data_IF_114350933648
#
_entry.id   IF_114350933648
#
_cell.length_a   1.000
_cell.length_b   1.000
_cell.length_c   1.000
_cell.angle_alpha   90.00
_cell.angle_beta   90.00
_cell.angle_gamma   90.00
#
_symmetry.space_group_name_H-M   'P 1'
#
loop_
_entity.id
_entity.type
_entity.pdbx_description
1 polymer ?
#
# COMPACT_ATOMS: atom_id res chain seq x y z
N UNK A 1 -18.24 -14.08 -10.24
CA UNK A 1 -17.50 -15.33 -9.94
C UNK A 1 -16.12 -14.96 -9.19
N UNK A 2 -16.37 -14.01 -8.10
CA UNK A 2 -15.45 -13.78 -7.28
C UNK A 2 -15.64 -14.39 -5.86
N UNK A 3 -16.96 -15.01 -5.36
CA UNK A 3 -17.34 -15.47 -3.97
C UNK A 3 -17.33 -16.87 -3.79
N UNK A 4 -16.75 -17.78 -4.80
CA UNK A 4 -17.14 -19.34 -5.01
C UNK A 4 -16.00 -19.88 -4.04
N UNK A 5 -14.49 -19.20 -3.28
CA UNK A 5 -13.65 -19.65 -2.70
C UNK A 5 -13.10 -18.30 -1.40
N UNK A 6 -13.73 -17.54 -1.00
CA UNK A 6 -13.50 -17.09 -0.15
C UNK A 6 -14.44 -17.37 1.05
N UNK A 7 -14.29 -17.74 1.78
CA UNK A 7 -14.67 -17.93 3.17
C UNK A 7 -15.36 -16.37 3.89
N UNK A 8 -16.53 -16.54 4.98
CA UNK A 8 -17.16 -15.47 5.33
C UNK A 8 -16.29 -14.86 5.88
N UNK A 9 -15.06 -15.02 6.96
CA UNK A 9 -14.21 -14.28 7.73
C UNK A 9 -13.21 -13.64 6.53
N UNK A 10 -13.03 -14.45 5.65
CA UNK A 10 -12.18 -13.25 4.35
C UNK A 10 -13.14 -12.02 4.74
N UNK A 11 -13.81 -12.36 4.08
CA UNK A 11 -14.38 -10.76 3.24
C UNK A 11 -14.65 -10.15 4.35
N UNK A 12 -15.29 -10.48 6.17
CA UNK A 12 -15.27 -9.65 7.00
C UNK A 12 -13.80 -9.21 6.79
N UNK A 13 -12.79 -9.32 7.15
CA UNK A 13 -11.72 -9.11 7.69
C UNK A 13 -11.14 -8.18 6.19
N UNK A 14 -11.63 -8.57 4.77
CA UNK A 14 -11.03 -7.09 4.15
C UNK A 14 -12.48 -5.86 4.04
N UNK A 15 -13.42 -6.29 4.61
CA UNK A 15 -14.61 -5.11 4.69
C UNK A 15 -13.81 -4.17 5.95
N UNK A 16 -13.08 -5.07 6.88
CA UNK A 16 -12.31 -4.38 8.31
C UNK A 16 -11.50 -3.82 7.72
N UNK A 17 -10.72 -4.36 6.82
CA UNK A 17 -9.42 -3.69 6.89
C UNK A 17 -9.54 -1.98 5.70
N UNK A 18 -10.77 -2.14 4.69
CA UNK A 18 -11.06 -1.04 4.09
C UNK A 18 -11.64 0.28 4.51
N UNK A 19 -12.38 -0.35 5.55
CA UNK A 19 -13.37 0.32 6.76
C UNK A 19 -12.30 1.05 7.65
N UNK A 20 -11.03 0.42 8.16
CA UNK A 20 -10.19 1.09 8.83
C UNK A 20 -9.13 2.45 7.85
N UNK A 21 -9.02 1.57 6.34
CA UNK A 21 -8.10 2.56 5.85
C UNK A 21 -9.32 3.77 5.65
N UNK A 22 -10.38 4.14 5.30
CA UNK A 22 -11.50 5.10 4.89
C UNK A 22 -11.53 5.75 6.41
N UNK A 23 -11.07 5.42 6.94
CA UNK A 23 -11.80 6.09 9.09
C UNK A 23 -10.11 6.74 9.06
N UNK A 24 -9.50 6.12 8.69
CA UNK A 24 -8.45 7.05 9.31
C UNK A 24 -8.34 8.54 8.39
N UNK A 25 -8.30 8.09 6.94
CA UNK A 25 -8.57 9.48 6.03
C UNK A 25 -9.30 10.16 6.39
N UNK A 26 -10.53 9.64 6.89
CA UNK A 26 -11.48 10.76 7.38
C UNK A 26 -11.54 11.74 8.66
N UNK A 27 -10.27 11.05 9.80
CA UNK A 27 -10.18 11.40 10.88
C UNK A 27 -8.65 12.69 10.36
N UNK A 28 -7.60 12.15 9.85
CA UNK A 28 -6.72 12.62 9.24
C UNK A 28 -7.20 13.84 8.47
N UNK A 29 -8.20 13.95 7.41
CA UNK A 29 -8.48 15.09 6.52
C UNK A 29 -9.11 16.15 7.41
N UNK A 30 -9.58 15.65 8.61
CA UNK A 30 -10.58 17.16 9.36
C UNK A 30 -9.34 18.22 9.92
N UNK A 31 -7.76 17.43 9.80
CA UNK A 31 -6.54 18.01 10.28
C UNK A 31 -5.56 18.86 9.17
N UNK A 32 -6.12 18.94 8.40
CA UNK A 32 -5.87 20.11 7.02
C UNK A 32 -6.48 20.84 6.59
N UNK A 33 -6.09 22.32 6.96
CA UNK A 33 -6.27 23.34 7.10
C UNK A 33 -5.64 24.22 5.65
N UNK A 34 -4.29 23.94 5.12
CA UNK A 34 -3.33 24.58 4.68
C UNK A 34 -2.49 23.49 3.15
N UNK A 35 -2.32 24.69 2.43
CA UNK A 35 -1.57 23.46 1.35
C UNK A 35 -0.20 23.18 1.73
N UNK A 36 0.10 23.27 2.69
CA UNK A 36 1.41 23.40 3.18
C UNK A 36 1.07 21.20 4.11
N UNK A 37 0.22 21.83 4.57
CA UNK A 37 -0.80 20.66 5.54
C UNK A 37 -0.34 18.97 4.84
N UNK A 38 -1.37 19.18 3.63
CA UNK A 38 -1.66 18.71 2.63
C UNK A 38 -0.42 18.14 1.74
N UNK A 39 0.83 19.09 1.29
CA UNK A 39 1.87 18.19 0.39
C UNK A 39 2.73 17.75 1.32
N UNK A 40 2.98 18.39 2.38
CA UNK A 40 4.22 17.96 3.30
C UNK A 40 3.87 17.67 4.83
N UNK A 41 2.41 17.39 4.89
CA UNK A 41 1.94 17.09 6.35
C UNK A 41 2.76 17.77 7.23
N UNK A 42 2.79 18.88 6.96
CA UNK A 42 3.44 20.37 7.87
C UNK A 42 4.77 19.94 8.31
N UNK A 43 5.85 19.19 7.77
CA UNK A 43 6.63 18.64 7.58
C UNK A 43 6.68 18.22 9.65
N UNK A 44 5.90 17.61 10.17
CA UNK A 44 5.44 16.78 11.60
C UNK A 44 5.89 15.69 11.30
N UNK A 45 6.33 14.80 10.36
CA UNK A 45 6.08 12.95 10.53
C UNK A 45 7.47 12.81 10.84
N UNK A 46 7.10 11.85 11.71
CA UNK A 46 8.50 11.00 12.43
C UNK A 46 9.68 10.18 10.84
N UNK A 47 10.57 10.04 11.04
CA UNK A 47 11.58 10.11 9.93
C UNK A 47 10.75 8.69 9.82
N UNK A 48 10.47 7.72 10.31
CA UNK A 48 10.28 5.97 10.89
C UNK A 48 8.74 6.13 9.76
N UNK A 49 7.98 7.02 9.77
CA UNK A 49 6.46 6.89 9.36
C UNK A 49 7.05 7.25 8.02
N UNK A 50 7.71 7.96 7.51
CA UNK A 50 8.19 8.56 6.12
C UNK A 50 8.99 8.08 5.21
N UNK A 51 9.82 6.79 6.17
CA UNK A 51 10.64 5.51 5.50
C UNK A 51 9.67 4.18 5.40
N UNK A 52 8.90 4.50 5.84
CA UNK A 52 7.51 3.38 5.93
C UNK A 52 6.79 3.41 5.23
N UNK A 53 6.09 4.63 4.91
CA UNK A 53 5.62 5.20 3.45
C UNK A 53 6.11 5.10 2.03
N UNK A 54 7.14 5.29 1.90
CA UNK A 54 8.37 5.45 1.33
C UNK A 54 8.04 4.03 0.71
N UNK A 55 8.39 3.24 1.49
CA UNK A 55 8.46 2.11 1.42
C UNK A 55 7.34 0.95 0.98
N UNK A 56 5.89 1.70 1.68
CA UNK A 56 4.72 1.47 1.34
C UNK A 56 4.07 1.49 -0.37
N UNK A 57 4.48 2.72 -0.69
CA UNK A 57 4.50 3.00 -1.97
C UNK A 57 5.66 2.06 -3.57
N UNK A 58 6.46 2.25 -2.42
CA UNK A 58 7.49 0.95 -3.83
C UNK A 58 6.72 -0.46 -3.59
N UNK A 59 6.31 -0.60 -2.44
CA UNK A 59 5.60 -2.34 -2.36
C UNK A 59 4.20 -2.10 -2.78
N UNK A 60 3.71 -1.44 -3.16
CA UNK A 60 2.27 -1.38 -3.80
C UNK A 60 2.05 -3.20 -4.73
N UNK A 61 0.63 -2.86 -5.31
CA UNK A 61 -0.16 -4.21 -5.68
C UNK A 61 1.28 -4.55 -7.01
N UNK A 62 2.01 -3.74 -7.32
CA UNK A 62 2.44 -4.04 -8.88
C UNK A 62 4.21 -5.06 -8.46
N UNK A 63 4.60 -5.01 -7.10
CA UNK A 63 5.87 -5.59 -6.49
C UNK A 63 5.27 -6.37 -5.92
N UNK A 64 3.91 -6.68 -5.37
CA UNK A 64 3.03 -7.87 -4.97
C UNK A 64 2.55 -8.48 -5.50
N UNK A 65 1.76 -8.63 -6.68
CA UNK A 65 1.50 -9.79 -7.72
C UNK A 65 2.57 -9.78 -9.30
N UNK A 66 2.71 -8.58 -9.61
CA UNK A 66 3.16 -8.62 -10.73
C UNK A 66 4.77 -9.21 -10.78
N UNK A 67 5.48 -8.50 -9.57
CA UNK A 67 7.22 -8.93 -9.67
C UNK A 67 7.36 -10.36 -8.98
N UNK A 68 6.38 -11.13 -8.43
CA UNK A 68 6.01 -12.43 -7.81
C UNK A 68 5.62 -13.36 -9.44
N UNK A 69 4.80 -12.85 -10.04
CA UNK A 69 4.34 -13.81 -11.54
C UNK A 69 5.97 -13.89 -12.07
N UNK A 70 6.50 -12.59 -12.28
CA UNK A 70 7.93 -13.14 -13.07
C UNK A 70 9.12 -12.98 -12.25
N UNK A 71 9.00 -13.44 -10.68
CA UNK A 71 9.87 -14.48 -10.43
C UNK A 71 9.80 -16.22 -10.67
N UNK A 72 7.73 -16.82 -10.68
CA UNK A 72 7.71 -17.71 -11.33
C UNK A 72 8.12 -18.19 -12.57
N UNK A 73 8.20 -16.98 -13.21
CA UNK A 73 8.88 -17.18 -14.74
C UNK A 73 9.97 -17.26 -14.79
N UNK A 74 10.82 -16.32 -14.67
CA UNK A 74 12.31 -15.81 -14.43
C UNK A 74 13.25 -16.41 -13.45
N UNK A 75 12.67 -16.69 -12.51
CA UNK A 75 13.81 -16.84 -10.81
C UNK A 75 14.73 -15.56 -10.71
N UNK A 76 15.31 -15.97 -10.11
CA UNK A 76 16.23 -15.11 -9.54
C UNK A 76 16.76 -13.83 -10.39
N UNK A 77 16.07 -13.93 -11.89
CA UNK A 77 16.61 -13.34 -13.08
C UNK A 77 15.73 -12.42 -12.88
N UNK A 78 14.63 -12.44 -12.09
CA UNK A 78 13.24 -10.95 -12.04
C UNK A 78 14.25 -10.02 -11.28
N UNK A 79 15.02 -9.84 -10.68
CA UNK A 79 15.75 -9.12 -10.08
C UNK A 79 16.35 -8.09 -10.67
N UNK A 80 17.33 -8.46 -11.49
CA UNK A 80 18.08 -7.31 -12.73
C UNK A 80 17.23 -6.82 -13.44
N UNK A 81 16.25 -7.68 -13.94
CA UNK A 81 15.07 -7.52 -15.24
C UNK A 81 13.98 -5.92 -14.39
N UNK A 82 13.85 -5.84 -13.10
CA UNK A 82 13.07 -5.12 -12.49
C UNK A 82 14.21 -3.87 -12.05
N UNK A 83 15.17 -4.25 -11.92
CA UNK A 83 16.29 -3.09 -11.80
C UNK A 83 16.98 -2.24 -13.00
N UNK A 84 16.49 -3.01 -14.05
CA UNK A 84 16.95 -2.38 -15.23
C UNK A 84 18.27 -3.06 -15.77
N UNK A 85 18.92 -3.73 -15.08
CA UNK A 85 20.21 -4.46 -15.80
C UNK A 85 20.31 -5.77 -16.31
#
# INVERSE_FOLDING_TARGET
MFTSGLGPVDIAVLILYIAAIISIGFIVSRRVKTVKDFTSAGQSLSPLVMIASCLATFFGAFAGSGAMEMIGQFGLTTLTILLGA
#
